data_IF_955373305409
#
_entry.id   IF_955373305409
#
_cell.length_a   1.000
_cell.length_b   1.000
_cell.length_c   1.000
_cell.angle_alpha   90.00
_cell.angle_beta   90.00
_cell.angle_gamma   90.00
#
_symmetry.space_group_name_H-M   'P 1'
#
loop_
_entity.id
_entity.type
_entity.pdbx_description
1 polymer ?
#
# COMPACT_ATOMS: atom_id res chain seq x y z
N UNK A 1 -12.42 -2.98 -2.76
CA UNK A 1 -13.07 -3.39 -1.34
C UNK A 1 -15.05 -3.36 -1.53
N UNK A 2 -15.03 -4.64 -2.59
CA UNK A 2 -15.97 -5.20 -2.91
C UNK A 2 -16.04 -6.62 -2.49
N UNK A 3 -15.45 -6.98 -1.23
CA UNK A 3 -15.10 -8.45 -0.78
C UNK A 3 -16.00 -7.73 0.59
N UNK A 4 -17.04 -8.67 1.32
CA UNK A 4 -17.94 -8.96 2.31
C UNK A 4 -16.93 -8.79 3.31
N UNK A 5 -17.50 -8.01 4.03
CA UNK A 5 -17.20 -7.84 5.41
C UNK A 5 -16.73 -9.08 6.51
N UNK A 6 -15.97 -9.73 6.18
CA UNK A 6 -15.44 -11.09 6.80
C UNK A 6 -14.37 -10.14 8.07
N UNK A 7 -14.99 -10.63 9.04
CA UNK A 7 -14.17 -9.42 10.28
C UNK A 7 -12.56 -10.23 10.15
N UNK A 8 -11.66 -9.37 9.89
CA UNK A 8 -10.16 -9.65 10.02
C UNK A 8 -9.93 -9.01 10.92
N UNK A 9 -9.08 -9.80 12.09
CA UNK A 9 -8.14 -10.03 13.68
C UNK A 9 -7.34 -8.39 13.29
N UNK A 10 -6.66 -8.18 12.52
CA UNK A 10 -5.99 -7.68 12.24
C UNK A 10 -5.59 -7.37 10.74
N UNK A 11 -5.17 -6.14 10.86
CA UNK A 11 -4.45 -5.47 9.29
C UNK A 11 -3.07 -4.96 9.36
N UNK A 12 -2.33 -4.76 8.11
CA UNK A 12 -1.20 -4.01 8.17
C UNK A 12 -1.37 -3.04 6.48
N UNK A 13 -0.14 -2.54 6.55
CA UNK A 13 -0.12 -1.75 5.04
C UNK A 13 1.57 -1.86 4.71
N UNK A 14 1.44 -2.57 3.40
CA UNK A 14 2.42 -3.04 2.89
C UNK A 14 2.86 -2.13 1.47
N UNK A 15 4.00 -1.68 1.52
CA UNK A 15 4.81 -0.63 0.98
C UNK A 15 5.52 -0.91 0.22
N UNK A 16 5.49 -1.25 -1.70
CA UNK A 16 6.73 -1.54 -2.10
C UNK A 16 6.53 -0.61 -3.32
N UNK A 17 7.96 -0.13 -3.44
CA UNK A 17 8.50 1.05 -4.30
C UNK A 17 9.06 0.23 -5.92
N UNK A 18 7.95 0.47 -6.62
CA UNK A 18 8.40 0.36 -8.19
C UNK A 18 9.24 0.78 -8.64
N UNK A 19 10.21 0.69 -9.57
CA UNK A 19 10.92 1.62 -9.84
C UNK A 19 10.41 1.35 -11.44
N UNK A 20 9.63 2.56 -12.05
CA UNK A 20 9.32 2.99 -13.24
C UNK A 20 10.61 3.93 -13.87
N UNK A 21 11.73 3.40 -14.89
CA UNK A 21 13.15 4.44 -15.16
C UNK A 21 12.99 5.50 -15.89
N UNK A 22 11.39 6.05 -16.01
CA UNK A 22 10.94 7.20 -16.98
C UNK A 22 10.73 8.73 -16.13
N UNK A 23 11.07 9.79 -16.40
CA UNK A 23 11.24 11.31 -15.70
C UNK A 23 10.99 11.32 -14.54
N UNK A 24 12.22 10.21 -13.76
CA UNK A 24 12.54 10.25 -11.93
C UNK A 24 11.30 10.47 -11.55
N UNK A 25 10.29 9.02 -11.82
CA UNK A 25 9.04 8.60 -11.10
C UNK A 25 9.06 7.40 -10.73
N UNK A 26 8.69 6.99 -9.53
CA UNK A 26 8.58 6.06 -9.04
C UNK A 26 7.67 6.23 -8.18
N UNK A 27 6.58 4.61 -8.63
CA UNK A 27 5.31 3.93 -8.16
C UNK A 27 5.42 3.54 -6.77
N UNK A 28 4.79 4.46 -5.66
CA UNK A 28 4.48 3.53 -4.58
C UNK A 28 3.28 2.98 -4.95
N UNK A 29 3.11 1.41 -4.53
CA UNK A 29 2.62 0.27 -4.52
C UNK A 29 2.16 0.44 -3.08
N UNK A 30 0.72 0.42 -2.64
CA UNK A 30 0.31 -0.06 -0.98
C UNK A 30 -0.36 -1.23 -1.66
N UNK A 31 -0.49 -1.76 -0.56
CA UNK A 31 -1.38 -3.32 -0.12
C UNK A 31 -1.84 -2.84 1.32
N UNK A 32 -3.20 -3.30 1.04
CA UNK A 32 -3.75 -3.98 2.56
C UNK A 32 -3.32 -5.38 2.76
N UNK A 33 -3.03 -5.70 3.82
CA UNK A 33 -2.67 -7.20 4.06
C UNK A 33 -4.53 -7.11 5.69
N UNK A 34 -4.26 -8.00 5.20
CA UNK A 34 -5.57 -8.51 5.90
C UNK A 34 -5.27 -10.16 6.69
N UNK A 35 -5.39 -10.38 8.07
CA UNK A 35 -5.00 -11.37 8.86
C UNK A 35 -6.14 -12.30 9.57
N UNK A 36 -7.15 -13.03 9.19
CA UNK A 36 -8.48 -13.79 9.74
C UNK A 36 -7.55 -15.07 10.94
N UNK A 37 -8.72 -14.76 11.51
CA UNK A 37 -8.19 -15.52 12.84
C UNK A 37 -7.73 -17.07 12.65
N UNK A 38 -7.94 -17.82 11.05
CA UNK A 38 -7.24 -18.74 11.10
C UNK A 38 -6.08 -18.65 10.40
N UNK A 39 -5.30 -17.78 10.74
CA UNK A 39 -4.23 -17.33 10.36
C UNK A 39 -4.21 -17.11 8.67
N UNK A 40 -4.90 -17.16 8.24
CA UNK A 40 -4.85 -17.05 6.62
C UNK A 40 -5.05 -15.56 6.48
N UNK A 41 -4.06 -15.16 5.04
CA UNK A 41 -3.79 -13.69 5.11
C UNK A 41 -4.22 -13.22 3.75
N UNK A 42 -5.00 -12.37 3.16
CA UNK A 42 -5.00 -11.56 2.04
C UNK A 42 -4.34 -10.57 1.66
N UNK A 43 -3.36 -10.17 0.67
CA UNK A 43 -2.91 -8.85 0.25
C UNK A 43 -3.74 -8.82 -1.12
N UNK A 44 -4.74 -6.97 -1.08
CA UNK A 44 -5.15 -6.27 -1.89
C UNK A 44 -4.20 -5.07 -2.03
N UNK A 45 -4.41 -4.81 -3.53
CA UNK A 45 -3.82 -4.02 -4.48
C UNK A 45 -4.47 -2.95 -3.60
N UNK A 46 -4.44 -1.59 -3.17
CA UNK A 46 -5.29 -0.57 -2.65
C UNK A 46 -5.16 0.40 -3.23
N UNK A 47 -3.72 1.10 -3.85
CA UNK A 47 -3.29 1.62 -4.55
C UNK A 47 -2.22 1.95 -5.25
N UNK A 48 -1.91 2.53 -6.30
CA UNK A 48 -0.89 2.69 -7.16
C UNK A 48 -0.18 3.94 -7.30
N UNK A 49 0.51 4.95 -6.66
CA UNK A 49 0.88 6.41 -6.74
C UNK A 49 2.41 7.34 -7.52
N UNK A 50 1.86 7.93 -8.07
CA UNK A 50 3.65 7.78 -9.03
C UNK A 50 3.92 9.15 -7.47
N UNK A 51 5.38 8.56 -6.75
CA UNK A 51 5.83 9.74 -6.52
C UNK A 51 6.67 10.13 -7.52
N UNK A 52 6.55 11.40 -7.60
CA UNK A 52 7.84 12.05 -8.54
C UNK A 52 8.71 12.87 -7.22
N UNK A 53 10.02 12.81 -7.68
CA UNK A 53 11.82 13.92 -7.51
C UNK A 53 12.23 12.97 -6.27
N UNK A 54 11.78 12.46 -4.92
CA UNK A 54 12.30 11.97 -3.66
C UNK A 54 11.09 10.79 -3.21
N UNK A 55 11.80 10.08 -2.66
CA UNK A 55 11.55 8.35 -2.32
C UNK A 55 11.71 8.49 -0.66
N UNK A 56 12.01 9.70 -0.18
CA UNK A 56 12.49 9.85 1.31
C UNK A 56 10.91 9.10 1.85
N UNK A 57 11.57 8.59 3.25
CA UNK A 57 10.25 8.13 4.03
C UNK A 57 9.13 9.47 4.78
N UNK A 58 9.75 10.48 4.44
CA UNK A 58 8.62 11.76 4.75
C UNK A 58 8.07 11.56 3.56
N UNK A 59 8.06 11.88 2.36
CA UNK A 59 7.20 11.95 1.04
C UNK A 59 6.35 10.36 1.38
N UNK A 60 6.62 9.11 1.04
CA UNK A 60 5.98 7.83 1.28
C UNK A 60 4.94 8.32 2.55
N UNK A 61 5.19 8.50 3.48
CA UNK A 61 4.49 8.81 5.17
C UNK A 61 3.28 9.87 4.64
N UNK A 62 3.77 11.09 4.17
CA UNK A 62 3.09 11.67 3.40
C UNK A 62 1.95 11.67 2.11
N UNK A 63 1.85 10.80 1.69
CA UNK A 63 1.30 10.47 0.68
C UNK A 63 0.17 9.08 1.45
N UNK A 64 0.76 8.23 2.04
CA UNK A 64 0.01 7.47 2.67
C UNK A 64 -0.95 7.97 3.92
N UNK A 65 -0.42 9.22 4.44
CA UNK A 65 -1.59 10.06 5.30
C UNK A 65 -2.61 10.21 4.85
N UNK A 66 -2.78 10.92 3.67
CA UNK A 66 -3.71 11.43 2.89
C UNK A 66 -4.79 10.27 2.16
N UNK A 67 -4.41 8.91 2.46
CA UNK A 67 -5.13 7.44 1.62
C UNK A 67 -5.43 6.27 2.73
N UNK A 68 -4.89 6.47 4.33
CA UNK A 68 -5.02 5.93 4.87
C UNK A 68 -5.87 6.94 5.82
#
# INVERSE_FOLDING_TARGET
MKHIALKFEAFSAALDKSTVTTNNIADLVIFIREVYGNFSRIDELLTFQPVKDTTKGRDIFQEIKIRL
#
